data_IF_739929832856
#
_entry.id   IF_739929832856
#
_cell.length_a   1.000
_cell.length_b   1.000
_cell.length_c   1.000
_cell.angle_alpha   90.00
_cell.angle_beta   90.00
_cell.angle_gamma   90.00
#
_symmetry.space_group_name_H-M   'P 1'
#
loop_
_entity.id
_entity.type
_entity.pdbx_description
1 polymer ?
#
# COMPACT_ATOMS: atom_id res chain seq x y z
N UNK A 1 -18.53 -27.63 -3.55
CA UNK A 1 -16.71 -28.11 -3.12
C UNK A 1 -15.98 -26.80 -3.25
N UNK A 2 -15.64 -26.73 -1.80
CA UNK A 2 -14.53 -25.22 -1.76
C UNK A 2 -13.35 -25.80 -1.78
N UNK A 3 -12.91 -25.73 -3.18
CA UNK A 3 -11.15 -26.34 -3.21
C UNK A 3 -10.05 -25.65 -2.06
N UNK A 4 -9.78 -26.36 -1.39
CA UNK A 4 -8.99 -27.02 -0.09
C UNK A 4 -7.86 -25.29 -0.36
N UNK A 5 -8.37 -23.89 0.13
CA UNK A 5 -7.83 -22.77 0.44
C UNK A 5 -6.47 -22.75 1.23
N UNK A 6 -6.44 -23.34 2.26
CA UNK A 6 -5.42 -23.58 2.88
C UNK A 6 -3.82 -24.63 2.52
N UNK A 7 -4.25 -24.47 1.65
CA UNK A 7 -2.97 -26.03 0.98
C UNK A 7 -2.53 -24.24 0.18
N UNK A 8 -3.24 -23.36 -0.71
CA UNK A 8 -2.11 -22.25 -1.26
C UNK A 8 -1.61 -21.35 -0.64
N UNK A 9 -2.09 -21.06 0.62
CA UNK A 9 -1.37 -20.32 1.26
C UNK A 9 -0.03 -20.78 2.25
N UNK A 10 -0.05 -21.99 2.30
CA UNK A 10 0.77 -22.56 2.78
C UNK A 10 1.82 -23.00 1.94
N UNK A 11 1.83 -22.94 0.78
CA UNK A 11 2.69 -23.15 -0.63
C UNK A 11 3.02 -21.52 -0.65
N UNK A 12 2.18 -20.84 -0.72
CA UNK A 12 2.85 -19.56 -0.89
C UNK A 12 3.95 -18.64 0.18
N UNK A 13 3.49 -19.10 1.34
CA UNK A 13 4.72 -18.77 2.49
C UNK A 13 6.06 -19.91 2.11
N UNK A 14 5.84 -21.21 1.15
CA UNK A 14 6.82 -21.91 1.08
C UNK A 14 8.04 -21.09 0.33
N UNK A 15 7.06 -20.79 -0.54
CA UNK A 15 7.91 -20.26 -2.26
C UNK A 15 8.09 -18.69 -1.78
N UNK A 16 7.78 -18.30 -0.90
CA UNK A 16 8.23 -16.69 -0.81
C UNK A 16 9.49 -16.44 0.53
N UNK A 17 9.72 -17.94 1.37
CA UNK A 17 10.39 -18.35 2.30
C UNK A 17 11.85 -18.63 1.14
N UNK A 18 11.31 -19.37 0.12
CA UNK A 18 12.72 -20.17 -0.37
C UNK A 18 13.49 -18.85 -1.53
N UNK A 19 12.32 -18.16 -2.05
CA UNK A 19 12.72 -16.83 -3.44
C UNK A 19 13.37 -15.83 -2.48
N UNK A 20 12.79 -15.55 -1.26
CA UNK A 20 13.45 -14.19 -1.02
C UNK A 20 14.89 -14.29 0.88
N UNK A 21 14.43 -15.47 1.00
CA UNK A 21 15.48 -15.65 2.17
C UNK A 21 17.12 -15.04 2.18
N UNK A 22 17.19 -14.20 0.90
CA UNK A 22 18.70 -13.33 1.17
C UNK A 22 17.81 -11.96 1.66
N UNK A 23 17.10 -11.53 1.25
CA UNK A 23 16.61 -10.35 1.65
C UNK A 23 16.52 -9.90 2.93
N UNK A 24 17.00 -9.19 3.50
CA UNK A 24 18.12 -8.68 4.92
C UNK A 24 16.36 -8.00 5.25
N UNK A 25 15.19 -7.56 4.40
CA UNK A 25 14.55 -6.89 5.03
C UNK A 25 12.40 -8.05 5.34
N UNK A 26 13.14 -9.50 4.69
CA UNK A 26 12.17 -10.43 4.97
C UNK A 26 12.57 -11.31 5.92
N UNK A 27 11.64 -11.61 6.49
CA UNK A 27 11.86 -12.44 8.07
C UNK A 27 10.97 -13.33 7.82
N UNK A 28 11.19 -14.90 7.66
CA UNK A 28 9.79 -16.16 8.12
C UNK A 28 9.33 -16.32 9.32
N UNK A 29 8.05 -16.06 9.43
CA UNK A 29 7.61 -16.39 10.41
C UNK A 29 6.42 -17.98 10.88
N UNK A 30 6.41 -18.11 11.81
CA UNK A 30 5.74 -19.72 11.78
C UNK A 30 4.38 -19.73 11.18
N UNK A 31 3.57 -18.54 11.17
CA UNK A 31 2.09 -17.98 10.79
C UNK A 31 2.41 -16.98 9.57
N UNK A 32 3.68 -16.72 9.28
CA UNK A 32 3.59 -15.90 8.55
C UNK A 32 4.90 -15.77 7.54
N UNK A 33 5.40 -14.36 7.60
CA UNK A 33 6.44 -13.66 7.47
C UNK A 33 6.43 -12.11 7.94
N UNK A 34 7.40 -11.33 8.06
CA UNK A 34 7.70 -10.18 8.78
C UNK A 34 8.52 -9.40 7.69
N UNK A 35 7.72 -7.88 7.42
CA UNK A 35 8.39 -6.85 6.30
C UNK A 35 9.00 -5.92 7.31
N UNK A 36 10.38 -6.08 7.42
CA UNK A 36 11.55 -4.84 7.81
C UNK A 36 11.29 -3.26 6.92
N UNK A 37 9.85 -2.55 7.22
CA UNK A 37 9.34 -1.11 6.58
C UNK A 37 10.47 -0.03 6.76
N UNK A 38 10.96 0.97 6.53
CA UNK A 38 11.83 1.99 7.17
C UNK A 38 11.06 2.42 8.22
N UNK A 39 9.60 2.57 8.36
CA UNK A 39 8.79 2.97 9.13
C UNK A 39 8.71 2.32 10.81
N UNK A 40 9.37 0.83 10.91
CA UNK A 40 9.13 -0.37 11.16
C UNK A 40 9.32 -1.63 10.92
N UNK A 41 8.88 -2.58 11.95
CA UNK A 41 9.01 -4.34 11.71
C UNK A 41 7.36 -4.67 11.51
N UNK A 42 6.79 -4.84 10.75
CA UNK A 42 5.68 -5.50 10.62
C UNK A 42 5.02 -7.15 10.07
N UNK A 43 4.43 -7.82 10.70
CA UNK A 43 4.42 -8.89 10.77
C UNK A 43 2.79 -9.26 9.75
N UNK A 44 3.01 -10.27 8.79
CA UNK A 44 1.65 -10.15 7.82
C UNK A 44 1.70 -12.35 8.40
N UNK A 45 0.11 -12.17 8.53
CA UNK A 45 -0.25 -13.56 8.60
C UNK A 45 -0.82 -13.82 7.18
N UNK A 46 -0.25 -14.68 6.64
CA UNK A 46 -0.03 -15.96 5.54
C UNK A 46 -1.70 -16.21 4.93
N UNK A 47 -2.89 -16.22 6.51
CA UNK A 47 -4.26 -17.12 5.95
C UNK A 47 -5.37 -16.51 5.23
N UNK A 48 -5.68 -16.96 4.26
CA UNK A 48 -6.62 -16.20 3.55
C UNK A 48 -6.02 -15.34 2.40
N UNK A 49 -4.59 -15.18 2.32
CA UNK A 49 -3.76 -14.02 1.35
C UNK A 49 -4.07 -14.37 0.02
N UNK A 50 -4.15 -15.76 -0.58
CA UNK A 50 -4.34 -16.04 -1.57
C UNK A 50 -5.91 -15.55 -2.17
N UNK A 51 -6.78 -16.04 -1.38
CA UNK A 51 -8.20 -15.89 -1.47
C UNK A 51 -8.42 -14.26 -1.76
N UNK A 52 -8.15 -13.67 -0.44
CA UNK A 52 -8.27 -12.36 -0.80
C UNK A 52 -7.60 -11.38 -2.11
N UNK A 53 -6.57 -12.14 -2.62
CA UNK A 53 -6.07 -11.86 -3.61
C UNK A 53 -6.97 -11.99 -5.25
N UNK A 54 -7.62 -13.06 -4.90
CA UNK A 54 -8.26 -13.28 -6.23
C UNK A 54 -9.34 -12.33 -6.25
N UNK A 55 -9.45 -11.31 -7.44
CA UNK A 55 -10.25 -10.78 -8.05
C UNK A 55 -11.26 -11.02 -9.20
N UNK A 56 -11.73 -12.27 -9.18
CA UNK A 56 -12.43 -12.86 -10.02
C UNK A 56 -13.74 -12.24 -10.16
N UNK A 57 -13.98 -11.55 -11.06
CA UNK A 57 -15.41 -11.72 -11.53
C UNK A 57 -15.67 -12.32 -12.79
N UNK A 58 -16.68 -13.32 -11.72
CA UNK A 58 -17.12 -14.25 -13.41
C UNK A 58 -17.63 -13.60 -15.13
N UNK A 59 -17.38 -13.90 -15.89
CA UNK A 59 -17.69 -13.70 -16.87
C UNK A 59 -19.48 -14.00 -17.05
N UNK A 60 -19.55 -14.97 -16.50
CA UNK A 60 -21.04 -15.18 -16.88
C UNK A 60 -22.16 -14.02 -16.05
N UNK A 61 -21.67 -13.18 -14.87
CA UNK A 61 -22.19 -12.50 -14.35
C UNK A 61 -22.08 -10.83 -14.76
N UNK A 62 -21.22 -10.72 -15.28
CA UNK A 62 -20.61 -9.52 -16.64
C UNK A 62 -21.69 -9.67 -17.71
N UNK A 63 -21.89 -10.66 -18.46
CA UNK A 63 -23.15 -11.20 -19.22
C UNK A 63 -24.66 -10.94 -18.82
N UNK A 64 -24.70 -11.46 -17.54
CA UNK A 64 -26.10 -11.17 -17.41
C UNK A 64 -26.00 -9.85 -16.77
N UNK A 65 -25.16 -9.04 -16.60
CA UNK A 65 -25.89 -7.38 -15.73
C UNK A 65 -25.94 -6.81 -17.36
N UNK A 66 -25.13 -7.23 -18.56
CA UNK A 66 -25.10 -6.42 -19.68
C UNK A 66 -26.49 -7.20 -20.52
N UNK A 67 -27.05 -8.01 -20.21
CA UNK A 67 -28.98 -8.14 -20.65
C UNK A 67 -29.59 -7.62 -19.54
N UNK A 68 -29.11 -6.43 -18.78
CA UNK A 68 -30.56 -5.96 -18.36
C UNK A 68 -31.07 -5.09 -18.96
N UNK A 69 -32.33 -4.71 -18.96
CA UNK A 69 -33.26 -3.70 -19.81
C UNK A 69 -32.82 -2.06 -18.91
N UNK A 70 -31.69 -2.00 -18.01
CA UNK A 70 -31.38 -0.64 -17.53
C UNK A 70 -30.20 -0.55 -18.37
N UNK A 71 -30.70 0.66 -18.82
CA UNK A 71 -29.13 1.48 -19.08
C UNK A 71 -28.00 1.39 -17.95
N UNK A 72 -28.58 2.08 -17.02
CA UNK A 72 -27.81 2.20 -16.04
C UNK A 72 -26.95 1.18 -16.06
N UNK A 73 -27.64 -0.13 -15.33
CA UNK A 73 -27.11 -0.88 -15.26
C UNK A 73 -25.83 -1.67 -16.40
N UNK A 74 -26.23 -1.18 -17.58
CA UNK A 74 -25.10 -2.10 -18.77
C UNK A 74 -24.06 -0.87 -18.87
N UNK A 75 -24.41 0.46 -18.49
CA UNK A 75 -23.39 1.45 -17.91
C UNK A 75 -21.99 1.17 -17.20
N UNK A 76 -22.45 0.37 -16.02
CA UNK A 76 -21.52 0.05 -15.01
C UNK A 76 -20.36 -1.18 -15.37
N UNK A 77 -20.66 -1.89 -16.70
CA UNK A 77 -20.03 -3.29 -17.07
C UNK A 77 -19.94 -2.71 -18.41
N UNK A 78 -19.11 -2.01 -18.85
CA UNK A 78 -18.40 -1.51 -20.01
C UNK A 78 -17.52 -2.04 -21.15
N UNK A 79 -17.03 -3.61 -20.22
CA UNK A 79 -16.05 -4.61 -20.25
C UNK A 79 -16.60 -5.54 -21.52
N UNK A 80 -15.63 -5.50 -22.48
CA UNK A 80 -15.90 -6.72 -23.79
C UNK A 80 -15.67 -8.08 -22.91
N UNK A 81 -16.55 -9.20 -23.19
CA UNK A 81 -16.00 -10.19 -21.97
C UNK A 81 -15.27 -10.82 -23.76
N UNK A 82 -14.18 -11.18 -23.38
CA UNK A 82 -13.34 -11.57 -24.44
C UNK A 82 -13.03 -12.92 -24.04
N UNK A 83 -13.18 -13.98 -24.80
CA UNK A 83 -13.00 -15.56 -24.98
C UNK A 83 -11.41 -15.93 -24.64
N UNK A 84 -10.76 -15.14 -24.23
CA UNK A 84 -9.56 -15.22 -24.35
C UNK A 84 -9.01 -15.42 -22.96
N UNK A 85 -8.33 -16.86 -23.13
CA UNK A 85 -8.43 -18.14 -21.60
C UNK A 85 -6.75 -17.06 -20.81
N UNK A 86 -6.93 -15.80 -20.80
CA UNK A 86 -6.13 -14.97 -19.95
C UNK A 86 -5.91 -15.05 -18.70
N UNK A 87 -5.57 -15.25 -17.55
CA UNK A 87 -5.35 -15.82 -15.82
C UNK A 87 -6.20 -14.11 -15.73
N UNK A 88 -6.87 -14.35 -15.28
CA UNK A 88 -7.32 -13.02 -14.44
C UNK A 88 -6.35 -12.43 -13.35
N UNK A 89 -6.54 -10.93 -13.41
CA UNK A 89 -5.18 -10.28 -13.39
C UNK A 89 -5.85 -10.03 -11.48
N UNK A 90 -5.04 -10.45 -10.74
CA UNK A 90 -5.18 -10.12 -9.46
C UNK A 90 -5.42 -9.01 -8.86
N UNK A 91 -5.90 -9.06 -7.26
CA UNK A 91 -6.20 -7.68 -6.56
C UNK A 91 -4.89 -6.99 -6.88
N UNK A 92 -3.86 -7.86 -6.18
CA UNK A 92 -2.75 -7.23 -6.03
C UNK A 92 -1.67 -6.74 -6.84
N UNK A 93 -2.27 -7.42 -8.21
CA UNK A 93 -1.73 -6.65 -9.77
C UNK A 93 -2.05 -5.44 -10.20
N UNK A 94 -3.45 -5.35 -9.80
CA UNK A 94 -4.49 -3.92 -9.53
C UNK A 94 -4.03 -2.92 -9.00
N UNK A 95 -3.61 -2.98 -8.29
CA UNK A 95 -3.60 -2.20 -7.01
C UNK A 95 -2.05 -1.69 -7.35
N UNK A 96 -1.08 -2.62 -8.16
CA UNK A 96 0.22 -2.14 -8.14
C UNK A 96 0.46 -1.53 -9.14
N UNK A 97 -0.25 -1.94 -10.28
CA UNK A 97 -0.36 -0.88 -11.66
C UNK A 97 -0.97 0.04 -11.41
N UNK A 98 -2.11 0.28 -10.53
CA UNK A 98 -2.58 1.88 -10.46
C UNK A 98 -2.14 2.76 -9.59
N UNK A 99 -1.35 2.08 -8.67
CA UNK A 99 0.10 2.80 -7.63
C UNK A 99 0.93 3.62 -8.66
N UNK A 100 1.49 2.35 -9.52
CA UNK A 100 2.81 3.44 -10.34
C UNK A 100 2.39 4.23 -11.46
N UNK A 101 0.88 4.28 -11.96
CA UNK A 101 0.43 4.84 -12.74
C UNK A 101 -0.03 6.36 -11.69
N UNK A 102 -0.65 6.04 -10.94
CA UNK A 102 -0.66 7.42 -9.76
C UNK A 102 0.87 8.10 -9.72
N UNK A 103 1.67 6.97 -8.83
CA UNK A 103 3.16 7.84 -8.67
C UNK A 103 3.97 8.45 -9.77
N UNK A 104 3.50 8.01 -11.00
CA UNK A 104 3.92 8.50 -12.26
C UNK A 104 3.38 9.88 -12.52
N UNK A 105 1.95 9.99 -12.31
CA UNK A 105 1.36 11.26 -12.54
C UNK A 105 2.11 12.26 -11.63
N UNK A 106 2.18 12.29 -10.14
CA UNK A 106 2.48 12.82 -9.27
C UNK A 106 4.07 13.44 -9.08
N UNK A 107 4.53 12.62 -9.67
CA UNK A 107 6.14 13.28 -10.39
C UNK A 107 6.20 14.25 -11.21
N UNK A 108 4.97 14.48 -12.22
CA UNK A 108 5.41 15.32 -13.29
C UNK A 108 4.56 16.31 -12.68
N UNK A 109 4.38 16.48 -11.28
CA UNK A 109 3.99 18.18 -10.44
C UNK A 109 5.88 17.98 -9.43
N UNK A 110 5.23 19.51 -8.75
CA UNK A 110 5.76 19.83 -7.60
C UNK A 110 4.83 19.02 -6.44
N UNK A 111 5.49 18.26 -5.93
CA UNK A 111 5.43 18.19 -4.55
C UNK A 111 5.02 18.70 -3.34
N UNK A 112 4.10 18.85 -2.82
CA UNK A 112 3.64 19.39 -1.45
C UNK A 112 3.54 18.47 -0.36
N UNK A 113 4.61 18.29 0.96
CA UNK A 113 3.79 17.34 2.02
C UNK A 113 3.19 18.33 3.49
N UNK A 114 1.83 17.17 3.70
CA UNK A 114 1.36 17.58 4.49
C UNK A 114 1.28 16.85 5.34
N UNK A 115 1.68 16.64 7.05
CA UNK A 115 1.83 15.21 7.70
C UNK A 115 1.05 15.57 8.79
N UNK A 116 -0.12 14.63 9.20
CA UNK A 116 -1.20 14.77 9.90
C UNK A 116 -0.65 13.89 11.61
N UNK A 117 -0.62 14.25 12.53
CA UNK A 117 -1.01 13.60 13.39
C UNK A 117 -1.77 13.31 14.49
N UNK A 118 -2.19 12.22 14.74
CA UNK A 118 -3.37 11.87 15.55
C UNK A 118 -2.84 12.24 17.04
N UNK A 119 -3.22 12.76 17.87
CA UNK A 119 -3.57 13.01 19.47
C UNK A 119 -3.05 12.06 20.41
N UNK A 120 -4.96 11.65 20.14
CA UNK A 120 -5.13 10.38 21.02
C UNK A 120 -6.05 9.47 20.46
N UNK A 121 -6.61 7.96 20.83
CA UNK A 121 -7.27 7.54 20.57
C UNK A 121 -8.59 7.07 20.57
N UNK A 122 -9.01 8.36 21.51
CA UNK A 122 -10.30 8.93 22.27
C UNK A 122 -11.03 9.39 21.59
N UNK A 123 -10.53 10.15 20.75
CA UNK A 123 -10.83 11.21 19.72
C UNK A 123 -11.63 12.48 20.55
N UNK A 124 -10.60 13.00 21.68
CA UNK A 124 -11.16 14.00 22.28
C UNK A 124 -10.19 15.19 22.24
N UNK A 125 -10.85 16.23 21.93
CA UNK A 125 -10.13 17.46 22.37
C UNK A 125 -9.28 17.65 23.19
N UNK A 126 -7.63 18.38 22.90
CA UNK A 126 -7.03 18.63 24.21
C UNK A 126 -6.56 17.20 25.12
N UNK A 127 -6.53 16.27 24.00
CA UNK A 127 -6.25 14.99 24.97
C UNK A 127 -4.79 14.25 24.14
N UNK A 128 -3.58 14.57 24.83
CA UNK A 128 -2.13 13.93 24.19
C UNK A 128 -1.94 12.79 24.83
N UNK A 129 -1.44 12.01 23.46
CA UNK A 129 -1.02 10.59 24.14
C UNK A 129 0.48 10.83 23.58
N UNK A 130 1.97 10.88 24.45
CA UNK A 130 3.09 11.40 24.07
C UNK A 130 3.57 9.92 23.08
N UNK A 131 3.54 8.76 23.78
CA UNK A 131 4.09 7.58 23.44
C UNK A 131 3.32 7.47 21.91
N UNK A 132 1.63 7.51 21.44
CA UNK A 132 1.72 7.97 20.12
C UNK A 132 2.05 8.53 19.20
N UNK A 133 1.95 10.22 20.00
CA UNK A 133 2.83 10.82 18.91
C UNK A 133 4.09 11.05 18.79
N UNK A 134 4.79 10.51 19.55
CA UNK A 134 6.50 9.98 19.18
C UNK A 134 6.48 8.73 18.09
N UNK A 135 5.87 7.80 18.61
CA UNK A 135 5.90 7.07 17.57
C UNK A 135 5.46 7.38 16.17
N UNK A 136 4.64 8.25 15.90
CA UNK A 136 4.24 8.97 14.55
C UNK A 136 4.84 9.74 13.76
N UNK A 137 5.92 10.41 14.89
CA UNK A 137 7.02 11.35 14.87
C UNK A 137 8.31 10.92 14.21
N UNK A 138 8.00 9.64 14.67
CA UNK A 138 9.45 8.70 13.83
C UNK A 138 9.07 7.86 12.51
N UNK A 139 8.23 7.15 12.83
CA UNK A 139 7.36 6.31 11.42
C UNK A 139 7.17 7.02 10.29
N UNK A 140 6.38 8.52 10.42
CA UNK A 140 6.69 9.39 9.18
C UNK A 140 7.69 10.31 8.93
N UNK A 141 9.58 9.43 9.48
CA UNK A 141 10.50 10.24 9.49
C UNK A 141 10.67 11.70 9.38
N UNK A 142 9.77 12.17 10.24
CA UNK A 142 9.96 13.90 10.38
C UNK A 142 11.52 13.84 10.88
N UNK A 143 11.93 13.12 12.22
CA UNK A 143 13.36 13.51 12.16
C UNK A 143 14.09 13.33 11.55
N UNK A 144 14.26 12.36 10.58
CA UNK A 144 14.99 12.54 9.77
C UNK A 144 15.32 13.19 8.54
N UNK A 145 13.92 13.75 7.99
CA UNK A 145 13.59 14.47 7.18
C UNK A 145 14.57 16.09 7.92
N UNK A 146 14.61 16.45 8.97
CA UNK A 146 15.17 17.48 9.60
C UNK A 146 16.91 17.01 9.37
N UNK A 147 17.41 15.80 10.06
CA UNK A 147 18.56 15.38 9.40
C UNK A 147 19.34 15.53 8.50
N UNK A 148 18.23 15.01 6.98
CA UNK A 148 18.62 15.52 5.65
C UNK A 148 19.08 16.72 5.23
N UNK A 149 18.13 17.36 6.01
CA UNK A 149 18.27 19.37 5.72
C UNK A 149 19.15 19.61 6.06
N UNK A 150 19.63 19.54 7.30
CA UNK A 150 20.88 19.87 8.24
C UNK A 150 21.98 19.36 7.89
N UNK A 151 22.21 18.28 6.72
CA UNK A 151 23.33 18.08 6.61
C UNK A 151 23.55 18.41 5.65
N UNK A 152 22.55 18.85 4.83
CA UNK A 152 22.78 20.05 3.72
C UNK A 152 22.88 21.57 4.53
N UNK A 153 23.05 22.15 3.18
CA UNK A 153 23.08 24.17 3.35
C UNK A 153 21.33 24.25 3.89
N UNK A 154 21.16 23.98 5.14
CA UNK A 154 19.86 24.13 5.96
C UNK A 154 19.19 26.02 6.01
N UNK A 155 20.27 26.50 5.68
CA UNK A 155 20.15 27.86 6.03
C UNK A 155 20.38 28.52 4.42
N UNK A 156 19.11 28.66 3.90
CA UNK A 156 18.80 29.27 2.32
C UNK A 156 18.49 30.50 2.72
N UNK A 157 19.00 31.84 3.06
CA UNK A 157 18.99 33.22 2.93
C UNK A 157 19.52 34.07 1.60
N UNK A 158 18.69 34.95 1.06
CA UNK A 158 19.47 35.94 0.22
C UNK A 158 20.29 36.94 0.87
N UNK A 159 21.22 37.43 0.55
CA UNK A 159 22.75 37.60 0.66
C UNK A 159 21.76 39.24 1.00
N UNK A 160 21.38 40.07 0.65
CA UNK A 160 20.83 41.46 1.68
C UNK A 160 20.09 41.01 3.53
N UNK A 161 19.46 39.47 2.83
CA UNK A 161 18.73 39.68 4.90
C UNK A 161 20.34 39.01 5.39
N UNK A 162 21.35 38.45 5.03
CA UNK A 162 22.62 37.81 5.18
C UNK A 162 23.53 38.86 6.01
N UNK A 163 23.70 40.14 5.23
CA UNK A 163 24.48 41.39 5.70
C UNK A 163 23.87 42.26 6.63
N UNK A 164 22.65 42.12 7.19
CA UNK A 164 22.24 42.69 8.21
C UNK A 164 21.87 41.80 9.51
N UNK A 165 22.50 41.01 10.04
CA UNK A 165 22.79 39.95 10.76
C UNK A 165 23.73 40.09 11.81
#
# INVERSE_FOLDING_TARGET
MHAVTNTADVDFQKKISQELNQNQHLQRTAEGFMVHHYAGTVTYHVEGFCDRNRDVLFTDLIKLMQSSQNDFIRALFPDQVDNSCSRPTTAGSKIRTQANELVDALMKCTPHYIRCIKPNETKKSKDWEEGRVKHQVEYLGLKENIRVRRAGFAYRRHFHKFLHR
#
